data_IF_359186679420
#
_entry.id   IF_359186679420
#
_cell.length_a   1.000
_cell.length_b   1.000
_cell.length_c   1.000
_cell.angle_alpha   90.00
_cell.angle_beta   90.00
_cell.angle_gamma   90.00
#
_symmetry.space_group_name_H-M   'P 1'
#
loop_
_entity.id
_entity.type
_entity.pdbx_description
1 polymer ?
#
# COMPACT_ATOMS: atom_id res chain seq x y z
N UNK A 1 -10.05 -2.02 14.28
CA UNK A 1 -9.30 -2.62 13.35
C UNK A 1 -10.56 -3.51 13.10
N UNK A 2 -10.66 -3.63 11.73
CA UNK A 2 -11.71 -4.76 11.67
C UNK A 2 -10.42 -6.08 11.53
N UNK A 3 -11.21 -6.95 12.10
CA UNK A 3 -10.73 -8.46 11.83
C UNK A 3 -10.33 -8.76 9.93
N UNK A 4 -9.12 -9.04 9.58
CA UNK A 4 -9.34 -9.43 8.21
C UNK A 4 -10.03 -10.37 7.57
N UNK A 5 -9.69 -10.97 6.60
CA UNK A 5 -10.70 -11.48 6.19
C UNK A 5 -10.21 -13.13 6.73
N UNK A 6 -11.51 -13.83 6.51
CA UNK A 6 -11.46 -15.16 7.01
C UNK A 6 -10.70 -16.37 6.00
N UNK A 7 -10.48 -15.92 4.98
CA UNK A 7 -9.56 -16.22 4.12
C UNK A 7 -7.96 -15.51 3.38
N UNK A 8 -7.16 -16.42 2.56
CA UNK A 8 -6.00 -16.14 2.37
C UNK A 8 -6.35 -14.32 1.63
N UNK A 9 -4.90 -13.17 1.73
CA UNK A 9 -4.58 -12.46 1.25
C UNK A 9 -4.05 -12.80 0.08
N UNK A 10 -5.01 -12.49 -1.29
CA UNK A 10 -4.64 -12.51 -2.63
C UNK A 10 -3.74 -11.69 -3.20
N UNK A 11 -3.98 -10.33 -2.92
CA UNK A 11 -3.77 -9.58 -3.84
C UNK A 11 -2.49 -8.26 -2.67
N UNK A 12 -1.32 -7.63 -3.02
CA UNK A 12 -0.73 -7.52 -2.19
C UNK A 12 -0.05 -5.97 -2.91
N UNK A 13 -0.46 -4.89 -2.68
CA UNK A 13 0.01 -3.65 -3.83
C UNK A 13 0.88 -2.52 -3.05
N UNK A 14 2.02 -2.32 -3.60
CA UNK A 14 3.34 -1.55 -3.48
C UNK A 14 3.04 0.16 -3.59
N UNK A 15 2.94 1.05 -2.99
CA UNK A 15 2.80 2.24 -3.08
C UNK A 15 3.70 3.23 -2.52
N UNK A 16 4.33 3.85 -3.08
CA UNK A 16 5.95 4.66 -2.28
C UNK A 16 5.03 5.22 -1.94
N UNK A 17 5.90 5.48 -0.44
CA UNK A 17 5.07 6.38 0.83
C UNK A 17 5.62 8.15 0.44
N UNK A 18 6.69 8.52 -0.18
CA UNK A 18 6.42 9.88 -0.62
C UNK A 18 5.53 10.35 -1.56
N UNK A 19 4.80 9.76 -2.27
CA UNK A 19 3.27 9.89 -3.22
C UNK A 19 2.11 10.06 -2.32
N UNK A 20 1.57 10.94 -1.92
CA UNK A 20 0.09 10.77 -0.54
C UNK A 20 -1.08 10.61 -1.63
N UNK A 21 -1.05 11.06 -2.87
CA UNK A 21 -2.19 10.76 -3.97
C UNK A 21 -2.14 9.46 -4.49
N UNK A 22 -0.76 9.15 -4.63
CA UNK A 22 -1.03 7.64 -5.46
C UNK A 22 -1.07 6.39 -4.10
N UNK A 23 -0.69 6.59 -2.95
CA UNK A 23 -1.30 5.68 -1.56
C UNK A 23 -2.62 6.19 -1.55
N UNK A 24 -3.18 7.49 -1.40
CA UNK A 24 -4.68 7.07 -1.27
C UNK A 24 -5.90 6.65 -1.99
N UNK A 25 -5.34 6.46 -3.57
CA UNK A 25 -5.50 5.73 -4.63
C UNK A 25 -5.35 4.20 -4.20
N UNK A 26 -4.54 3.78 -3.49
CA UNK A 26 -4.14 2.72 -3.20
C UNK A 26 -5.19 1.79 -2.16
N UNK A 27 -5.20 2.67 -1.18
CA UNK A 27 -6.22 2.51 -0.58
C UNK A 27 -7.79 2.05 -0.88
N UNK A 28 -7.80 2.79 -1.95
CA UNK A 28 -9.39 2.27 -2.71
C UNK A 28 -9.41 1.10 -3.74
N UNK A 29 -8.10 0.70 -3.92
CA UNK A 29 -8.16 -0.07 -5.19
C UNK A 29 -8.93 -1.40 -4.83
N UNK A 30 -9.25 -1.52 -3.92
CA UNK A 30 -9.37 -3.14 -3.53
C UNK A 30 -8.57 -4.20 -3.62
N UNK A 31 -7.10 -3.76 -3.59
CA UNK A 31 -6.04 -4.86 -2.86
C UNK A 31 -6.33 -5.25 -1.50
N UNK A 32 -6.02 -6.41 -0.79
CA UNK A 32 -5.99 -6.75 0.34
C UNK A 32 -4.93 -6.32 1.23
N UNK A 33 -3.74 -6.21 0.34
CA UNK A 33 -3.02 -5.31 1.43
C UNK A 33 -1.90 -4.23 0.76
N UNK A 34 -2.45 -3.12 1.44
CA UNK A 34 -1.69 -2.13 0.77
C UNK A 34 -0.14 -1.76 1.64
N UNK A 35 0.98 -1.79 0.94
CA UNK A 35 2.04 -1.90 1.48
C UNK A 35 2.65 -0.65 1.57
N UNK A 36 3.08 0.72 1.99
CA UNK A 36 3.09 1.74 1.80
C UNK A 36 5.17 1.81 2.00
N UNK A 37 5.63 1.81 0.90
CA UNK A 37 6.94 1.61 0.77
C UNK A 37 8.14 3.00 1.38
N UNK A 38 8.61 2.50 1.75
CA UNK A 38 9.34 4.10 2.26
C UNK A 38 11.08 3.86 2.17
N UNK A 39 11.27 2.67 1.47
CA UNK A 39 12.91 1.64 0.77
C UNK A 39 12.89 2.52 -0.35
N UNK A 40 13.09 1.73 -1.49
CA UNK A 40 13.46 1.47 -2.96
C UNK A 40 12.56 2.15 -3.26
N UNK A 41 10.93 2.42 -3.48
CA UNK A 41 10.36 3.29 -4.21
C UNK A 41 10.12 4.80 -3.70
N UNK A 42 11.08 4.95 -2.80
CA UNK A 42 11.38 6.52 -2.47
C UNK A 42 12.51 6.77 -3.17
N UNK A 43 12.59 8.15 -3.81
CA UNK A 43 13.75 8.24 -4.02
C UNK A 43 14.80 9.15 -2.87
N UNK A 44 16.31 9.14 -2.51
CA UNK A 44 17.05 9.52 -1.31
C UNK A 44 16.99 11.18 -1.65
N UNK A 45 16.94 11.76 -0.65
CA UNK A 45 17.14 13.22 -0.03
C UNK A 45 15.93 13.67 -0.69
N UNK A 46 14.95 13.71 -0.62
CA UNK A 46 13.73 14.81 -0.92
C UNK A 46 13.39 15.00 0.73
#
# INVERSE_FOLDING_TARGET
>A
MSAGPAGPWLTWLYAPGDRPDTVAKALRSGADVVLVDLEDAVAPGR
#
